data_IF_004197517150
#
_entry.id   IF_004197517150
#
_cell.length_a   1.000
_cell.length_b   1.000
_cell.length_c   1.000
_cell.angle_alpha   90.00
_cell.angle_beta   90.00
_cell.angle_gamma   90.00
#
_symmetry.space_group_name_H-M   'P 1'
#
loop_
_entity.id
_entity.type
_entity.pdbx_description
1 polymer ?
#
# COMPACT_ATOMS: atom_id res chain seq x y z
N UNK A 1 -7.75 17.07 10.09
CA UNK A 1 -5.98 16.81 9.81
C UNK A 1 -5.44 18.50 9.96
N UNK A 2 -5.87 19.60 9.97
CA UNK A 2 -4.29 21.01 10.00
C UNK A 2 -4.29 20.75 11.61
N UNK A 3 -5.01 20.80 12.52
CA UNK A 3 -5.03 20.90 13.99
C UNK A 3 -3.82 19.69 14.33
N UNK A 4 -4.05 18.26 13.96
CA UNK A 4 -3.02 17.29 13.77
C UNK A 4 -1.58 17.52 13.17
N UNK A 5 -1.30 17.88 12.51
CA UNK A 5 0.38 18.84 11.69
C UNK A 5 0.78 19.54 12.63
N UNK A 6 0.08 20.88 13.24
CA UNK A 6 0.33 21.53 14.16
C UNK A 6 0.72 21.37 15.71
N UNK A 7 0.14 20.31 16.41
CA UNK A 7 0.44 19.62 17.58
C UNK A 7 1.56 18.95 17.39
N UNK A 8 2.08 17.88 16.76
CA UNK A 8 2.86 17.60 16.46
C UNK A 8 4.53 18.41 16.30
N UNK A 9 4.37 19.36 15.15
CA UNK A 9 5.26 20.45 15.40
C UNK A 9 5.75 21.07 16.91
N UNK A 10 4.67 21.11 17.81
CA UNK A 10 4.92 22.33 18.62
C UNK A 10 5.74 21.14 19.32
N UNK A 11 5.05 19.63 19.56
CA UNK A 11 5.53 18.60 20.27
C UNK A 11 7.29 18.52 19.90
N UNK A 12 7.21 18.33 19.00
CA UNK A 12 8.57 18.07 18.48
C UNK A 12 9.76 19.45 18.94
N UNK A 13 9.13 20.34 19.05
CA UNK A 13 9.87 21.79 19.38
C UNK A 13 10.06 21.50 20.92
N UNK A 14 9.11 20.58 21.73
CA UNK A 14 8.70 20.63 23.33
C UNK A 14 10.19 19.57 23.21
N UNK A 15 10.34 18.45 22.79
CA UNK A 15 10.85 17.43 22.67
C UNK A 15 12.22 17.72 22.40
N UNK A 16 12.26 18.48 21.52
CA UNK A 16 13.78 18.97 21.08
C UNK A 16 14.43 20.29 21.90
N UNK A 17 13.38 20.71 22.59
CA UNK A 17 13.92 21.62 24.22
C UNK A 17 14.32 21.43 24.99
N UNK A 18 13.73 20.16 25.38
CA UNK A 18 14.06 19.07 26.47
C UNK A 18 15.11 17.97 26.46
N UNK A 19 15.81 17.84 25.36
CA UNK A 19 16.82 17.15 24.41
C UNK A 19 18.03 17.97 24.67
N UNK A 20 17.52 19.52 24.56
CA UNK A 20 18.87 20.95 24.78
C UNK A 20 18.98 20.83 26.43
N UNK A 21 18.32 20.32 26.77
CA UNK A 21 18.51 20.57 29.05
C UNK A 21 18.85 19.84 29.22
N UNK A 22 19.00 18.13 28.20
CA UNK A 22 19.66 17.10 29.14
C UNK A 22 21.00 16.39 28.30
N UNK A 23 21.89 17.70 28.07
CA UNK A 23 22.96 17.41 27.80
C UNK A 23 23.33 16.65 26.62
N UNK A 24 23.72 17.11 25.34
CA UNK A 24 24.31 16.21 24.48
C UNK A 24 23.50 14.89 23.73
N UNK A 25 22.48 15.16 22.90
CA UNK A 25 22.17 14.04 22.22
C UNK A 25 22.96 14.95 20.04
N UNK A 26 23.45 13.95 19.75
CA UNK A 26 24.40 14.55 18.92
C UNK A 26 23.45 14.40 17.59
N UNK A 27 22.68 15.90 17.73
CA UNK A 27 21.89 16.42 16.19
C UNK A 27 22.36 15.92 14.83
N UNK A 28 24.00 15.96 14.95
CA UNK A 28 24.57 15.56 13.52
C UNK A 28 24.05 13.98 13.26
N UNK A 29 24.17 13.16 13.98
CA UNK A 29 23.95 12.02 13.24
C UNK A 29 22.69 11.47 13.15
N UNK A 30 21.75 12.18 13.70
CA UNK A 30 19.97 11.89 13.06
C UNK A 30 19.99 12.57 11.94
N UNK A 31 20.62 13.69 11.89
CA UNK A 31 20.27 14.81 10.67
C UNK A 31 20.79 14.08 8.65
N UNK A 32 22.30 13.49 9.61
CA UNK A 32 22.89 12.78 8.14
C UNK A 32 22.08 11.35 8.17
N UNK A 33 21.93 10.37 9.10
CA UNK A 33 21.27 9.26 8.65
C UNK A 33 19.72 10.13 7.90
N UNK A 34 18.71 11.02 8.49
CA UNK A 34 18.02 11.74 7.95
C UNK A 34 17.87 11.73 6.48
N UNK A 35 18.84 12.66 5.88
CA UNK A 35 19.74 12.76 4.20
C UNK A 35 19.46 11.45 3.64
N UNK A 36 20.22 10.54 4.48
CA UNK A 36 21.29 9.39 3.64
C UNK A 36 19.66 8.43 3.29
N UNK A 37 18.74 8.39 4.03
CA UNK A 37 17.35 7.59 3.79
C UNK A 37 16.94 8.33 2.75
N UNK A 38 16.59 9.91 2.56
CA UNK A 38 15.95 10.47 2.00
C UNK A 38 16.89 10.02 0.02
N UNK A 39 18.06 10.37 -0.10
CA UNK A 39 18.97 10.04 -0.97
C UNK A 39 18.82 8.80 -1.54
N UNK A 40 18.66 8.04 -0.61
CA UNK A 40 18.73 6.41 -1.47
C UNK A 40 16.84 6.27 -1.95
N UNK A 41 16.42 6.99 -1.46
CA UNK A 41 14.87 7.23 -2.06
C UNK A 41 14.74 7.44 -3.72
N UNK A 42 15.34 8.85 -3.35
CA UNK A 42 15.68 9.82 -4.80
C UNK A 42 16.61 8.79 -5.60
N UNK A 43 17.43 8.03 -5.41
CA UNK A 43 18.06 7.63 -6.15
C UNK A 43 17.40 6.27 -6.66
N UNK A 44 16.58 5.75 -6.08
CA UNK A 44 15.70 4.38 -6.58
C UNK A 44 14.74 4.79 -7.64
N UNK A 45 14.31 6.22 -7.13
CA UNK A 45 13.28 6.77 -8.41
C UNK A 45 14.01 7.33 -9.48
N UNK A 46 15.11 8.31 -8.96
CA UNK A 46 15.77 8.30 -10.38
C UNK A 46 16.42 7.34 -11.50
N UNK A 47 16.57 6.40 -10.80
CA UNK A 47 17.16 5.32 -11.04
C UNK A 47 16.08 4.44 -12.26
N UNK A 48 14.53 4.30 -11.76
CA UNK A 48 13.64 4.10 -12.56
C UNK A 48 12.98 4.74 -13.46
N UNK A 49 13.10 5.73 -12.95
CA UNK A 49 12.31 7.08 -14.18
C UNK A 49 13.33 6.94 -15.37
N UNK A 50 15.00 7.08 -15.35
CA UNK A 50 15.80 6.68 -16.43
C UNK A 50 15.29 5.34 -17.07
N UNK A 51 15.34 4.38 -16.09
CA UNK A 51 14.96 2.92 -17.20
C UNK A 51 13.75 2.77 -17.97
N UNK A 52 12.32 3.80 -17.28
CA UNK A 52 11.64 3.86 -17.75
C UNK A 52 11.85 4.58 -19.24
N UNK A 53 12.66 6.16 -19.48
CA UNK A 53 13.00 6.96 -20.24
C UNK A 53 13.53 6.28 -21.35
N UNK A 54 15.13 5.51 -21.26
CA UNK A 54 15.53 4.51 -21.88
C UNK A 54 14.54 3.72 -22.66
N UNK A 55 13.46 2.76 -21.65
CA UNK A 55 12.42 2.20 -22.46
C UNK A 55 11.27 3.10 -23.68
N UNK A 56 11.26 3.79 -23.34
CA UNK A 56 10.46 5.11 -24.03
C UNK A 56 11.41 5.38 -25.32
N UNK A 57 12.83 5.69 -25.70
CA UNK A 57 13.62 6.16 -26.78
C UNK A 57 13.38 5.28 -27.25
N UNK A 58 13.86 3.41 -26.69
CA UNK A 58 14.19 2.53 -27.41
C UNK A 58 12.85 2.33 -28.58
N UNK A 59 11.84 2.39 -27.52
CA UNK A 59 10.44 2.10 -28.64
C UNK A 59 10.31 2.93 -29.47
N UNK A 60 11.03 4.50 -29.73
CA UNK A 60 10.62 5.86 -30.72
C UNK A 60 11.81 5.40 -31.71
N UNK A 61 13.07 4.84 -31.33
CA UNK A 61 13.76 4.17 -32.04
C UNK A 61 13.61 3.20 -33.23
N UNK A 62 12.88 2.27 -32.57
CA UNK A 62 12.47 0.65 -33.31
C UNK A 62 11.52 1.37 -33.75
N UNK A 63 10.47 2.57 -33.80
CA UNK A 63 9.34 3.26 -34.73
C UNK A 63 9.99 3.74 -35.85
N UNK A 64 11.28 4.36 -35.71
CA UNK A 64 11.67 5.25 -36.78
C UNK A 64 12.58 4.41 -38.26
N UNK A 65 13.40 3.15 -37.53
CA UNK A 65 13.54 2.14 -38.08
C UNK A 65 12.68 1.87 -38.97
N UNK A 66 11.40 1.15 -38.71
CA UNK A 66 10.32 0.56 -39.48
C UNK A 66 9.58 1.44 -40.33
N UNK A 67 10.43 2.69 -40.52
CA UNK A 67 9.70 3.49 -41.86
C UNK A 67 9.42 3.52 -43.31
N UNK A 68 10.78 2.45 -43.76
CA UNK A 68 10.21 1.94 -44.99
C UNK A 68 9.03 0.89 -45.48
N UNK A 69 8.56 0.62 -44.41
CA UNK A 69 7.00 0.04 -44.13
C UNK A 69 6.18 0.62 -43.63
N UNK A 70 6.25 2.09 -43.31
CA UNK A 70 5.34 2.80 -42.72
C UNK A 70 4.06 2.75 -43.24
N UNK A 71 3.63 2.77 -44.47
CA UNK A 71 2.33 2.27 -45.10
C UNK A 71 2.07 1.38 -44.68
N UNK A 72 2.00 0.38 -44.74
CA UNK A 72 1.65 -1.42 -44.78
C UNK A 72 1.68 -1.30 -43.04
N UNK A 73 2.25 -0.80 -42.31
CA UNK A 73 2.53 -0.97 -40.81
C UNK A 73 0.94 0.15 -40.65
N UNK A 74 1.13 1.35 -41.07
CA UNK A 74 -0.53 2.21 -41.03
C UNK A 74 -1.84 1.61 -41.00
N UNK A 75 -1.54 0.77 -42.30
CA UNK A 75 -2.91 0.21 -42.41
C UNK A 75 -3.29 -1.20 -41.56
N UNK A 76 -2.23 -2.03 -41.13
CA UNK A 76 -2.26 -2.57 -39.86
C UNK A 76 -3.09 -2.59 -39.19
N UNK A 77 -2.05 -1.82 -38.12
CA UNK A 77 -2.49 -1.22 -37.27
C UNK A 77 -3.70 -0.09 -37.12
N UNK A 78 -3.97 0.49 -38.19
CA UNK A 78 -5.15 0.63 -38.23
C UNK A 78 -6.36 -0.34 -37.57
N UNK A 79 -6.52 -1.22 -38.75
CA UNK A 79 -7.49 -2.66 -38.72
C UNK A 79 -7.30 -3.39 -37.71
N UNK A 80 -6.13 -3.47 -36.69
CA UNK A 80 -6.01 -3.79 -35.22
C UNK A 80 -6.18 -3.35 -34.48
N UNK A 81 -6.70 -1.47 -34.67
CA UNK A 81 -7.06 -0.89 -33.76
C UNK A 81 -8.51 -0.84 -33.77
N UNK A 82 -9.50 -0.64 -34.91
CA UNK A 82 -10.60 -1.50 -34.95
C UNK A 82 -10.75 -2.26 -33.88
N UNK A 83 -10.65 -3.42 -34.16
CA UNK A 83 -11.10 -4.64 -33.69
C UNK A 83 -10.62 -4.69 -32.19
N UNK A 84 -9.44 -3.88 -31.59
CA UNK A 84 -9.28 -3.58 -30.10
C UNK A 84 -10.63 -2.83 -29.72
N UNK A 85 -10.30 -1.73 -30.49
CA UNK A 85 -11.61 -0.59 -29.98
C UNK A 85 -12.68 -1.27 -29.61
N UNK A 86 -13.66 -2.20 -30.67
CA UNK A 86 -14.72 -3.12 -30.18
C UNK A 86 -14.36 -3.84 -29.10
N UNK A 87 -13.37 -4.81 -29.15
CA UNK A 87 -13.29 -5.44 -28.04
C UNK A 87 -13.20 -4.54 -26.87
N UNK A 88 -12.92 -3.81 -26.47
CA UNK A 88 -13.08 -2.26 -25.47
C UNK A 88 -14.08 -2.12 -25.19
N UNK A 89 -14.71 -1.36 -26.19
CA UNK A 89 -15.90 -1.45 -25.81
C UNK A 89 -17.23 -2.73 -25.72
N UNK A 90 -17.25 -3.58 -25.77
CA UNK A 90 -17.65 -4.62 -25.41
C UNK A 90 -17.13 -5.21 -24.31
N UNK A 91 -16.41 -4.67 -23.35
CA UNK A 91 -15.77 -5.15 -22.39
C UNK A 91 -16.89 -4.13 -21.15
N UNK A 92 -17.23 -5.32 -19.80
CA UNK A 92 -17.75 -4.60 -18.67
C UNK A 92 -16.98 -3.46 -17.73
N UNK A 93 -16.45 -2.53 -18.32
CA UNK A 93 -15.67 -1.42 -17.78
C UNK A 93 -16.55 -0.07 -17.84
N UNK A 94 -15.80 0.87 -16.88
CA UNK A 94 -16.50 2.07 -16.77
C UNK A 94 -15.88 2.79 -17.89
N UNK A 95 -16.69 4.10 -18.77
CA UNK A 95 -15.90 4.63 -19.48
C UNK A 95 -14.62 4.94 -19.37
N UNK A 96 -15.07 5.73 -17.96
CA UNK A 96 -13.35 6.74 -18.26
C UNK A 96 -12.09 5.87 -18.01
N UNK A 97 -12.36 4.49 -17.86
CA UNK A 97 -11.22 3.74 -18.13
C UNK A 97 -11.08 2.98 -19.55
N UNK A 98 -12.35 3.23 -20.33
CA UNK A 98 -11.99 2.67 -21.87
C UNK A 98 -12.05 3.78 -22.78
N UNK A 99 -12.44 5.11 -22.52
CA UNK A 99 -12.44 6.55 -23.04
C UNK A 99 -10.90 6.47 -23.66
N UNK A 100 -9.69 6.74 -22.70
CA UNK A 100 -8.36 7.05 -23.07
C UNK A 100 -7.68 6.35 -24.05
N UNK A 101 -7.98 5.30 -23.68
CA UNK A 101 -7.55 3.93 -24.70
C UNK A 101 -7.95 4.08 -25.94
N UNK A 102 -9.57 4.27 -25.98
CA UNK A 102 -10.20 4.04 -27.65
C UNK A 102 -9.79 5.47 -28.18
N UNK A 103 -9.71 6.78 -27.53
CA UNK A 103 -9.27 7.91 -28.23
C UNK A 103 -7.73 7.79 -28.43
N UNK A 104 -6.82 7.10 -27.67
CA UNK A 104 -5.56 7.17 -28.33
C UNK A 104 -5.12 6.27 -29.23
N UNK A 105 -6.13 5.03 -29.13
CA UNK A 105 -5.81 4.05 -30.58
C UNK A 105 -6.39 4.74 -31.73
N UNK A 106 -7.87 5.73 -31.76
CA UNK A 106 -8.12 6.35 -32.62
C UNK A 106 -7.30 7.39 -33.66
N UNK A 107 -6.79 8.34 -32.60
CA UNK A 107 -6.41 9.38 -32.97
C UNK A 107 -4.35 9.19 -33.32
N UNK A 108 -3.84 7.96 -33.12
CA UNK A 108 -3.19 7.48 -33.01
C UNK A 108 -2.60 6.08 -33.00
N UNK A 109 -2.96 5.51 -34.42
CA UNK A 109 -3.40 3.89 -34.21
C UNK A 109 -1.84 3.09 -33.82
N UNK A 110 -0.87 3.48 -34.22
CA UNK A 110 0.49 2.79 -34.02
C UNK A 110 1.04 2.43 -32.21
N UNK A 111 0.67 3.65 -32.18
CA UNK A 111 1.65 4.48 -30.12
C UNK A 111 0.06 3.51 -29.85
N UNK A 112 -1.15 3.99 -30.07
CA UNK A 112 -2.19 3.67 -29.19
C UNK A 112 -2.38 1.96 -28.90
N UNK A 113 -2.29 1.31 -30.57
CA UNK A 113 -2.33 -0.31 -30.34
C UNK A 113 -0.88 -0.59 -29.59
N UNK A 114 0.17 -0.16 -29.92
CA UNK A 114 1.32 -0.68 -28.95
C UNK A 114 1.29 -0.28 -27.47
N UNK A 115 1.12 0.62 -27.25
CA UNK A 115 0.58 1.35 -25.86
C UNK A 115 -0.58 0.20 -24.98
N UNK A 116 -1.48 0.21 -26.05
CA UNK A 116 -2.43 -0.93 -25.36
C UNK A 116 -2.35 -2.42 -25.22
N UNK A 117 -1.08 -2.65 -26.00
CA UNK A 117 -0.85 -4.16 -26.20
C UNK A 117 0.09 -4.70 -24.89
N UNK A 118 0.85 -3.40 -24.82
CA UNK A 118 2.21 -3.28 -23.55
C UNK A 118 1.52 -2.90 -22.03
N UNK A 119 0.72 -2.29 -22.27
CA UNK A 119 0.20 -1.59 -20.88
C UNK A 119 -1.37 -1.77 -21.07
N UNK A 120 -2.14 -1.80 -21.74
CA UNK A 120 -3.59 -2.01 -21.53
C UNK A 120 -4.32 -3.57 -21.16
N UNK A 121 -3.05 -4.35 -22.24
CA UNK A 121 -3.74 -5.83 -21.63
C UNK A 121 -3.15 -6.43 -20.54
N UNK A 122 -3.53 -6.59 -19.79
CA UNK A 122 -3.03 -6.78 -17.79
C UNK A 122 -3.11 -8.23 -17.86
N UNK A 123 -2.26 -8.80 -18.68
CA UNK A 123 -2.26 -10.63 -18.33
C UNK A 123 -1.87 -10.54 -16.86
N UNK A 124 -0.98 -9.63 -16.43
CA UNK A 124 -0.39 -10.24 -14.62
C UNK A 124 -2.15 -9.29 -14.20
N UNK A 125 -2.44 -8.50 -13.85
CA UNK A 125 -3.43 -8.12 -12.96
C UNK A 125 -4.58 -9.61 -13.08
N UNK A 126 -5.49 -9.98 -14.41
CA UNK A 126 -5.50 -11.06 -14.32
C UNK A 126 -5.00 -12.39 -13.61
N UNK A 127 -3.61 -12.49 -13.49
CA UNK A 127 -2.93 -13.63 -12.46
C UNK A 127 -3.07 -12.94 -11.43
N UNK A 128 -2.83 -12.43 -11.02
CA UNK A 128 -2.77 -11.22 -9.49
C UNK A 128 -4.37 -11.77 -9.09
N UNK A 129 -5.27 -11.70 -9.44
CA UNK A 129 -6.92 -11.31 -8.78
C UNK A 129 -6.93 -12.74 -8.91
N UNK A 130 -6.81 -13.80 -9.70
CA UNK A 130 -7.11 -15.23 -9.52
C UNK A 130 -6.31 -15.85 -8.16
N UNK A 131 -5.27 -14.97 -8.09
CA UNK A 131 -4.29 -15.62 -6.91
C UNK A 131 -5.20 -15.04 -5.82
N UNK A 132 -5.55 -13.81 -5.85
CA UNK A 132 -6.56 -13.12 -4.91
C UNK A 132 -7.76 -14.16 -4.14
N UNK A 133 -8.89 -14.09 -5.59
CA UNK A 133 -9.87 -15.37 -5.66
C UNK A 133 -9.55 -17.01 -5.09
N UNK A 134 -7.89 -17.16 -5.70
CA UNK A 134 -8.01 -18.37 -4.52
C UNK A 134 -7.31 -18.87 -3.31
N UNK A 135 -6.86 -17.27 -2.66
CA UNK A 135 -6.93 -16.81 -1.16
C UNK A 135 -7.84 -17.00 -0.50
N UNK A 136 -8.62 -16.10 -1.30
CA UNK A 136 -10.34 -15.66 -0.90
C UNK A 136 -11.18 -17.18 -0.39
N UNK A 137 -11.21 -17.66 -1.75
CA UNK A 137 -12.09 -19.54 -1.78
C UNK A 137 -11.34 -20.21 -0.49
N UNK A 138 -9.65 -19.85 0.47
CA UNK A 138 -9.31 -21.02 1.27
C UNK A 138 -10.27 -20.26 2.38
N UNK A 139 -9.76 -18.96 2.72
CA UNK A 139 -10.15 -18.00 3.92
C UNK A 139 -11.35 -17.77 4.19
N UNK A 140 -12.26 -17.00 3.63
CA UNK A 140 -13.29 -16.86 3.98
C UNK A 140 -14.35 -17.86 4.49
N UNK A 141 -14.40 -19.38 4.37
CA UNK A 141 -15.29 -20.61 4.88
C UNK A 141 -14.54 -20.55 6.37
N UNK A 142 -13.47 -19.72 7.00
CA UNK A 142 -13.40 -20.13 8.11
C UNK A 142 -14.25 -18.43 8.94
N UNK A 143 -14.50 -17.39 8.27
CA UNK A 143 -15.13 -17.10 9.05
C UNK A 143 -16.57 -16.96 9.23
N UNK A 144 -16.96 -16.30 10.32
CA UNK A 144 -18.32 -17.46 10.98
C UNK A 144 -19.12 -17.13 10.28
N UNK A 145 -20.43 -17.85 10.23
CA UNK A 145 -22.10 -17.17 9.90
C UNK A 145 -22.70 -16.23 11.19
N UNK A 146 -22.38 -15.63 11.16
CA UNK A 146 -23.30 -14.24 11.87
C UNK A 146 -24.57 -13.80 11.66
N UNK A 147 -25.49 -14.80 10.71
CA UNK A 147 -26.45 -13.94 10.15
C UNK A 147 -27.56 -13.52 10.66
N UNK A 148 -27.48 -14.79 12.06
CA UNK A 148 -28.28 -14.14 13.04
C UNK A 148 -28.41 -12.80 14.27
N UNK A 149 -27.05 -12.54 13.88
CA UNK A 149 -26.41 -10.37 14.44
C UNK A 149 -26.89 -10.22 13.30
N UNK A 150 -27.25 -10.33 11.65
CA UNK A 150 -27.35 -9.71 10.98
C UNK A 150 -28.89 -9.28 11.23
N UNK A 151 -29.88 -9.99 11.16
CA UNK A 151 -31.38 -10.27 11.16
C UNK A 151 -31.55 -9.36 12.75
N UNK A 152 -30.97 -9.73 14.01
CA UNK A 152 -31.29 -8.66 14.81
C UNK A 152 -30.74 -7.29 14.45
N UNK A 153 -29.62 -6.63 14.00
CA UNK A 153 -29.15 -5.52 13.15
C UNK A 153 -30.41 -4.89 12.56
N UNK A 154 -30.90 -5.56 11.46
CA UNK A 154 -31.97 -5.15 10.57
C UNK A 154 -33.18 -4.84 11.50
N UNK A 155 -33.52 -5.18 12.23
CA UNK A 155 -34.66 -5.00 13.20
C UNK A 155 -34.98 -3.54 14.16
N UNK A 156 -33.72 -3.49 14.81
CA UNK A 156 -33.00 -2.84 15.94
C UNK A 156 -32.70 -1.33 14.97
N UNK A 157 -31.90 -1.39 13.79
CA UNK A 157 -31.96 -0.40 13.03
C UNK A 157 -32.16 -0.68 11.88
N UNK A 158 -32.59 -0.50 10.86
CA UNK A 158 -32.83 -0.66 9.52
C UNK A 158 -32.03 -0.11 8.94
N UNK A 159 -31.53 1.33 9.14
CA UNK A 159 -30.01 1.75 8.29
C UNK A 159 -28.82 0.87 8.99
N UNK A 160 -28.14 0.49 10.00
CA UNK A 160 -27.17 0.23 10.01
C UNK A 160 -27.24 -1.32 9.17
N UNK A 161 -28.74 -2.53 9.47
CA UNK A 161 -29.31 -2.94 8.73
C UNK A 161 -29.31 -3.62 7.35
N UNK A 162 -29.16 -2.07 6.90
CA UNK A 162 -28.99 -1.76 4.86
C UNK A 162 -27.58 -2.25 4.97
N UNK A 163 -26.54 -1.20 5.12
CA UNK A 163 -25.33 -1.38 5.65
C UNK A 163 -24.40 -2.10 5.54
N UNK A 164 -25.08 -3.21 6.87
CA UNK A 164 -24.43 -4.72 7.12
C UNK A 164 -24.68 -6.05 6.30
N UNK A 165 -25.89 -5.19 5.58
CA UNK A 165 -26.43 -6.85 4.64
C UNK A 165 -25.51 -6.28 3.26
N UNK A 166 -25.32 -4.79 3.03
CA UNK A 166 -24.69 -4.85 1.65
C UNK A 166 -22.74 -5.56 1.80
N UNK A 167 -22.16 -4.99 2.70
CA UNK A 167 -21.20 -5.22 3.52
C UNK A 167 -20.97 -7.01 3.31
N UNK A 168 -21.91 -7.64 3.96
CA UNK A 168 -22.12 -9.11 4.38
C UNK A 168 -21.91 -9.72 2.66
N UNK A 169 -23.02 -9.47 1.55
CA UNK A 169 -23.30 -10.16 0.94
C UNK A 169 -22.44 -9.79 -0.24
N UNK A 170 -21.66 -8.30 -0.39
CA UNK A 170 -20.69 -7.30 -1.31
C UNK A 170 -19.45 -8.54 -0.89
N UNK A 171 -18.84 -8.09 -0.03
CA UNK A 171 -18.07 -7.99 0.78
C UNK A 171 -17.67 -9.26 1.54
N UNK A 172 -18.03 -10.10 1.66
CA UNK A 172 -18.51 -11.14 2.08
C UNK A 172 -17.65 -11.06 3.57
N UNK A 173 -17.68 -10.37 4.29
CA UNK A 173 -17.15 -10.23 5.77
C UNK A 173 -18.56 -9.86 6.85
N UNK A 174 -18.92 -10.77 7.87
CA UNK A 174 -20.16 -10.88 8.26
C UNK A 174 -20.12 -9.78 9.50
N UNK A 175 -21.28 -9.62 9.97
CA UNK A 175 -20.97 -8.70 10.88
C UNK A 175 -21.13 -9.24 12.19
N UNK A 176 -20.51 -8.33 13.39
CA UNK A 176 -19.49 -9.69 15.00
C UNK A 176 -20.67 -8.23 16.10
N UNK A 177 -20.85 -9.32 17.21
CA UNK A 177 -21.35 -8.20 18.31
C UNK A 177 -20.32 -8.48 19.23
N UNK A 178 -20.37 -8.00 20.90
CA UNK A 178 -19.44 -7.78 21.54
C UNK A 178 -18.18 -7.27 21.46
N UNK A 179 -17.94 -6.51 20.26
CA UNK A 179 -16.56 -5.76 20.11
C UNK A 179 -16.94 -4.58 20.84
N UNK A 180 -15.96 -4.34 21.68
CA UNK A 180 -15.46 -3.10 22.43
C UNK A 180 -15.02 -2.05 21.38
N UNK A 181 -15.33 -0.53 21.22
CA UNK A 181 -14.73 0.37 20.34
C UNK A 181 -13.89 1.62 21.31
N UNK A 182 -13.05 1.84 21.43
CA UNK A 182 -12.55 3.08 21.68
C UNK A 182 -11.95 3.82 20.50
N UNK A 183 -11.86 5.30 20.56
CA UNK A 183 -11.52 6.06 19.76
C UNK A 183 -10.79 7.41 20.43
N UNK A 184 -9.40 7.48 19.49
CA UNK A 184 -8.49 7.98 20.10
C UNK A 184 -8.38 9.27 18.84
N UNK A 185 -8.55 10.34 20.11
CA UNK A 185 -8.98 11.90 19.05
C UNK A 185 -7.31 12.03 18.47
N UNK A 186 -6.55 11.92 19.48
CA UNK A 186 -4.85 12.28 19.11
C UNK A 186 -4.06 10.76 19.21
N UNK A 187 -3.57 10.57 17.75
CA UNK A 187 -2.09 9.40 17.20
C UNK A 187 -1.48 9.38 18.47
N UNK A 188 -1.54 10.05 19.31
CA UNK A 188 0.20 10.22 20.20
C UNK A 188 -1.02 9.22 21.59
N UNK A 189 -2.03 9.42 21.64
CA UNK A 189 -2.86 8.21 22.50
C UNK A 189 -3.14 7.02 21.99
N UNK A 190 -3.18 7.17 21.13
CA UNK A 190 -3.47 5.62 20.21
C UNK A 190 -2.19 4.78 20.29
N UNK A 191 -1.09 5.62 19.46
CA UNK A 191 0.59 4.68 19.76
C UNK A 191 0.57 4.25 21.29
N UNK A 192 0.47 5.42 22.11
CA UNK A 192 0.71 5.01 23.42
C UNK A 192 -0.07 3.55 24.13
N UNK A 193 -1.78 3.83 23.36
CA UNK A 193 -1.94 2.81 23.99
C UNK A 193 -1.64 1.16 22.94
N UNK A 194 -1.24 1.21 21.55
CA UNK A 194 -1.39 0.20 21.28
C UNK A 194 0.42 -0.01 21.75
N UNK A 195 1.41 0.32 22.25
CA UNK A 195 2.46 -0.18 23.04
C UNK A 195 2.08 -0.89 24.19
N UNK A 196 1.16 -0.34 24.82
CA UNK A 196 0.80 -1.26 25.92
C UNK A 196 0.34 -2.47 25.70
N UNK A 197 -1.13 -2.43 24.71
CA UNK A 197 -1.42 -3.79 24.00
C UNK A 197 -0.30 -4.71 23.27
N UNK A 198 0.66 -4.11 22.62
CA UNK A 198 1.83 -4.68 22.04
C UNK A 198 2.55 -5.43 23.59
N UNK A 199 3.00 -5.04 24.10
CA UNK A 199 3.72 -5.24 25.52
C UNK A 199 3.22 -6.39 26.07
N UNK A 200 1.49 -6.70 26.20
CA UNK A 200 0.99 -7.86 26.35
C UNK A 200 1.03 -9.00 25.65
N UNK A 201 1.31 -8.71 24.40
CA UNK A 201 0.87 -9.62 23.27
C UNK A 201 1.57 -11.45 23.55
N UNK A 202 0.76 -12.28 23.32
CA UNK A 202 1.72 -13.60 23.93
C UNK A 202 1.35 -14.70 22.61
N UNK A 203 1.16 -14.48 21.71
CA UNK A 203 1.12 -15.34 20.62
C UNK A 203 1.38 -14.67 19.40
N UNK A 204 1.12 -13.78 18.65
CA UNK A 204 1.20 -13.07 17.41
C UNK A 204 1.01 -11.71 17.32
N UNK A 205 1.29 -10.97 16.49
CA UNK A 205 1.38 -9.26 16.18
C UNK A 205 1.53 -9.56 14.31
N UNK A 206 0.46 -9.30 14.30
CA UNK A 206 0.53 -8.67 12.41
C UNK A 206 0.22 -7.29 12.35
N UNK A 207 0.84 -6.57 11.74
CA UNK A 207 1.31 -5.31 11.36
C UNK A 207 1.12 -4.88 9.71
N UNK A 208 0.10 -4.03 9.42
CA UNK A 208 -0.06 -3.91 8.04
C UNK A 208 0.04 -1.96 7.43
N UNK A 209 1.22 -1.54 7.34
CA UNK A 209 1.24 -0.11 7.08
C UNK A 209 1.17 0.53 5.69
N UNK A 210 1.01 1.81 5.09
CA UNK A 210 1.62 2.32 4.03
C UNK A 210 2.86 2.52 4.37
N UNK A 211 3.09 3.32 5.29
CA UNK A 211 4.10 3.95 5.51
C UNK A 211 4.99 3.66 6.99
N UNK A 212 6.22 3.51 7.17
CA UNK A 212 6.59 2.99 8.43
C UNK A 212 7.86 4.36 7.85
N UNK A 213 8.16 4.80 8.79
CA UNK A 213 9.18 5.99 8.98
C UNK A 213 10.26 5.31 10.40
N UNK A 214 11.75 5.03 9.37
CA UNK A 214 12.69 4.18 11.03
C UNK A 214 12.97 5.89 11.73
N UNK A 215 11.88 6.60 12.30
CA UNK A 215 12.25 7.18 13.73
C UNK A 215 11.35 6.82 14.75
N UNK A 216 11.04 8.35 16.00
CA UNK A 216 11.02 7.78 17.17
C UNK A 216 9.45 6.97 16.90
N UNK A 217 8.40 7.24 16.61
CA UNK A 217 7.58 6.59 16.38
C UNK A 217 7.39 4.93 16.12
N UNK A 218 8.50 5.18 15.86
CA UNK A 218 8.71 3.31 15.05
C UNK A 218 9.83 2.82 15.83
N UNK A 219 10.67 3.47 16.27
CA UNK A 219 11.31 2.90 17.30
C UNK A 219 10.95 2.74 18.33
N UNK A 220 9.80 3.06 19.55
CA UNK A 220 8.99 2.86 20.20
C UNK A 220 8.56 1.52 20.50
N UNK A 221 8.19 1.30 18.92
CA UNK A 221 7.14 0.13 18.43
C UNK A 221 8.05 -1.16 18.57
N UNK A 222 9.56 -0.97 17.51
CA UNK A 222 10.02 -1.69 17.53
C UNK A 222 10.99 -2.65 18.44
N UNK A 223 11.32 -1.63 19.41
CA UNK A 223 11.66 -1.90 20.66
C UNK A 223 10.66 -3.14 21.48
N UNK A 224 9.09 -2.79 21.90
CA UNK A 224 8.34 -3.98 21.47
C UNK A 224 8.25 -5.11 21.51
N UNK A 225 8.78 -5.19 19.72
CA UNK A 225 8.28 -6.02 19.18
C UNK A 225 9.57 -7.02 19.49
N UNK A 226 10.90 -6.33 18.95
CA UNK A 226 11.76 -7.05 19.89
C UNK A 226 11.85 -7.91 21.28
N UNK A 227 11.39 -7.42 21.84
CA UNK A 227 10.99 -7.84 23.28
C UNK A 227 9.90 -9.27 22.98
N UNK A 228 9.32 -8.65 22.22
CA UNK A 228 7.87 -9.87 22.16
C UNK A 228 8.55 -10.73 21.51
N UNK A 229 9.20 -11.28 20.02
CA UNK A 229 10.30 -11.60 19.43
C UNK A 229 11.01 -12.62 20.33
N UNK A 230 11.70 -11.97 21.47
CA UNK A 230 12.36 -12.83 22.30
C UNK A 230 11.68 -13.95 23.24
N UNK A 231 10.67 -13.61 23.77
CA UNK A 231 9.39 -13.93 24.28
C UNK A 231 8.98 -14.96 23.91
N UNK A 232 9.32 -15.30 22.12
CA UNK A 232 8.41 -16.38 21.42
C UNK A 232 7.23 -15.93 20.66
N UNK A 233 6.59 -15.02 20.57
CA UNK A 233 5.47 -13.98 19.92
C UNK A 233 5.86 -13.97 18.29
N UNK A 234 5.34 -14.37 17.66
CA UNK A 234 5.23 -13.86 16.19
C UNK A 234 4.67 -13.26 15.50
N UNK A 235 5.76 -12.60 15.06
CA UNK A 235 5.71 -11.03 14.52
C UNK A 235 5.68 -11.04 13.40
N UNK A 236 4.76 -10.37 12.31
CA UNK A 236 4.66 -10.15 10.65
C UNK A 236 4.50 -8.44 11.11
N UNK A 237 5.51 -8.59 9.72
CA UNK A 237 5.10 -6.91 9.36
C UNK A 237 5.03 -7.00 7.57
N UNK A 238 4.09 -6.10 7.46
CA UNK A 238 3.86 -5.82 6.09
C UNK A 238 3.78 -4.14 5.54
N UNK A 239 4.59 -3.69 4.73
CA UNK A 239 4.78 -2.21 4.47
C UNK A 239 4.13 -2.22 2.96
N UNK A 240 4.08 -0.84 2.19
CA UNK A 240 4.24 -0.51 1.17
C UNK A 240 5.09 0.67 0.44
N UNK A 241 6.23 -0.26 -0.36
CA UNK A 241 7.07 0.27 -0.55
C UNK A 241 7.40 1.53 -1.21
N UNK A 242 6.15 2.09 -2.03
CA UNK A 242 6.07 3.67 -2.30
C UNK A 242 5.89 4.47 -1.09
N UNK A 243 4.95 3.93 -0.05
CA UNK A 243 4.67 5.04 1.20
C UNK A 243 6.00 5.01 2.38
N UNK A 244 6.93 4.13 2.00
CA UNK A 244 7.67 4.06 3.14
C UNK A 244 9.62 4.72 1.96
N UNK A 245 9.42 5.06 1.00
CA UNK A 245 10.85 4.68 -0.18
C UNK A 245 11.60 6.08 0.63
N UNK A 246 10.86 6.81 0.85
CA UNK A 246 11.19 8.36 1.52
C UNK A 246 11.76 8.32 3.02
N UNK A 247 11.88 7.49 3.80
CA UNK A 247 11.67 7.24 5.33
C UNK A 247 12.41 5.83 5.85
N UNK A 248 12.42 4.69 4.62
CA UNK A 248 13.37 3.24 5.38
C UNK A 248 14.68 3.52 4.34
N UNK A 249 15.56 2.58 4.68
CA UNK A 249 16.95 2.05 4.17
C UNK A 249 16.07 0.90 3.04
N UNK A 250 16.98 0.23 2.23
CA UNK A 250 17.00 -0.51 1.33
C UNK A 250 17.57 -1.55 1.84
N UNK A 251 17.50 -1.64 3.04
CA UNK A 251 18.23 -3.19 4.20
C UNK A 251 16.63 -3.32 5.18
N UNK A 252 16.32 -1.84 5.42
CA UNK A 252 15.19 -2.08 6.82
C UNK A 252 14.52 -3.65 6.40
N UNK A 253 13.69 -4.38 5.84
CA UNK A 253 12.87 -5.56 5.69
C UNK A 253 14.32 -6.20 6.38
N UNK A 254 15.84 -6.18 5.65
CA UNK A 254 16.35 -7.11 5.90
C UNK A 254 16.87 -7.26 7.48
N UNK A 255 16.72 -6.09 7.84
CA UNK A 255 17.19 -5.78 9.04
C UNK A 255 16.38 -5.92 10.47
N UNK A 256 14.66 -5.91 9.79
CA UNK A 256 14.16 -6.44 10.75
C UNK A 256 13.85 -7.92 10.76
N UNK A 257 14.05 -9.03 9.60
CA UNK A 257 14.46 -10.22 9.47
C UNK A 257 15.30 -10.62 10.36
N UNK A 258 16.28 -9.89 10.93
CA UNK A 258 17.77 -10.37 11.71
C UNK A 258 17.25 -10.66 12.68
N UNK A 259 16.21 -9.46 13.17
CA UNK A 259 15.64 -9.14 14.55
C UNK A 259 14.78 -10.07 14.75
N UNK A 260 14.11 -11.39 14.11
CA UNK A 260 13.52 -12.25 14.51
C UNK A 260 12.14 -12.22 13.35
N UNK A 261 11.92 -11.04 13.39
CA UNK A 261 10.61 -10.08 12.42
C UNK A 261 10.20 -10.57 11.44
N UNK A 262 9.25 -11.03 10.46
CA UNK A 262 8.74 -11.34 9.22
C UNK A 262 8.32 -10.25 8.96
N UNK A 263 9.05 -9.71 7.75
CA UNK A 263 8.68 -8.46 7.17
C UNK A 263 8.71 -8.91 5.79
N UNK A 264 7.70 -8.12 5.39
CA UNK A 264 7.27 -8.38 3.58
C UNK A 264 7.51 -6.89 3.28
N UNK A 265 7.58 -6.72 1.81
CA UNK A 265 7.58 -5.42 1.38
C UNK A 265 6.36 -5.48 0.37
N UNK A 266 5.33 -4.34 0.19
CA UNK A 266 4.03 -4.87 -0.93
C UNK A 266 4.71 -4.19 -2.07
N UNK A 267 4.55 -4.44 -3.19
CA UNK A 267 4.89 -4.03 -4.54
C UNK A 267 6.25 -3.21 -4.34
N UNK A 268 7.28 -3.85 -4.43
CA UNK A 268 8.64 -3.04 -4.16
C UNK A 268 8.86 -2.49 -5.45
N UNK A 269 9.32 -0.83 -5.91
CA UNK A 269 9.81 -0.42 -6.83
C UNK A 269 11.14 -0.97 -7.57
N UNK A 270 10.91 -1.40 -8.54
CA UNK A 270 12.13 -2.08 -9.57
C UNK A 270 11.97 -1.59 -10.90
N UNK A 271 13.29 -1.64 -11.15
CA UNK A 271 13.69 -0.46 -12.76
C UNK A 271 12.92 -1.58 -13.50
N UNK A 272 12.19 -0.77 -14.99
CA UNK A 272 11.63 -0.93 -15.59
C UNK A 272 9.68 -0.49 -16.00
N UNK A 273 9.12 -0.89 -16.67
CA UNK A 273 7.79 -0.59 -17.16
C UNK A 273 6.87 -1.69 -16.07
N UNK A 274 6.80 -1.05 -14.66
CA UNK A 274 5.89 -1.44 -13.66
C UNK A 274 4.49 -1.11 -13.33
N UNK A 275 3.40 -2.16 -14.38
CA UNK A 275 2.00 -1.68 -14.53
C UNK A 275 1.58 -1.68 -13.23
N UNK A 276 2.22 -2.32 -11.91
CA UNK A 276 1.15 -2.40 -11.02
C UNK A 276 2.14 -1.04 -9.95
N UNK A 277 2.14 -0.05 -10.65
CA UNK A 277 2.90 1.17 -9.56
C UNK A 277 1.91 1.77 -8.63
N UNK A 278 0.57 1.73 -9.55
CA UNK A 278 -0.64 2.46 -8.83
C UNK A 278 -1.26 1.47 -7.77
N UNK A 279 -0.77 0.11 -7.93
CA UNK A 279 -1.44 -0.54 -6.65
C UNK A 279 -0.78 -0.37 -5.70
N UNK A 280 -1.14 0.09 -4.73
CA UNK A 280 -0.70 0.76 -3.60
C UNK A 280 -1.13 0.06 -2.18
N UNK A 281 -0.96 -0.58 -0.92
CA UNK A 281 -1.42 -0.89 0.37
C UNK A 281 -1.98 0.15 1.02
N UNK A 282 -2.55 0.81 1.42
CA UNK A 282 -3.01 1.68 2.20
C UNK A 282 -3.63 1.97 2.96
N UNK A 283 -3.24 0.37 4.16
CA UNK A 283 -4.07 0.29 5.12
C UNK A 283 -3.06 0.41 6.34
N UNK A 284 -3.36 0.61 7.71
CA UNK A 284 -3.07 0.64 8.91
C UNK A 284 -3.67 0.30 9.94
N UNK A 285 -2.96 -1.16 9.81
CA UNK A 285 -3.88 -2.16 10.73
C UNK A 285 -2.98 -2.69 11.61
N UNK A 286 -2.79 -3.15 13.23
CA UNK A 286 -2.36 -4.09 14.02
C UNK A 286 -3.19 -4.89 14.33
N UNK A 287 -3.04 -5.89 14.36
CA UNK A 287 -3.66 -6.94 15.18
C UNK A 287 -2.90 -7.80 16.10
N UNK A 288 -3.39 -8.04 17.37
CA UNK A 288 -2.29 -8.63 18.51
C UNK A 288 -3.53 -9.84 18.73
N UNK A 289 -3.13 -10.90 18.83
CA UNK A 289 -3.41 -12.14 19.60
C UNK A 289 -4.95 -12.33 19.27
N UNK A 290 -5.61 -12.06 17.92
CA UNK A 290 -6.93 -12.09 17.63
C UNK A 290 -7.78 -11.49 18.09
N UNK A 291 -7.17 -11.13 19.63
CA UNK A 291 -8.16 -10.13 20.77
C UNK A 291 -8.80 -8.84 20.35
N UNK A 292 -7.07 -8.14 19.86
CA UNK A 292 -7.34 -6.30 19.82
C UNK A 292 -6.84 -5.83 18.46
N UNK A 293 -7.42 -4.74 18.20
CA UNK A 293 -7.03 -4.64 16.69
C UNK A 293 -6.86 -2.87 16.39
N UNK A 294 -6.13 -2.30 15.91
CA UNK A 294 -5.73 -0.80 15.80
C UNK A 294 -6.51 -0.70 14.13
N UNK A 295 -6.60 0.27 14.22
CA UNK A 295 -7.17 0.65 12.96
C UNK A 295 -7.07 2.32 12.25
N UNK A 296 -6.55 3.18 11.38
CA UNK A 296 -7.19 4.39 11.62
C UNK A 296 -6.18 5.05 10.65
N UNK A 297 -6.04 6.70 10.63
CA UNK A 297 -5.56 7.26 9.36
C UNK A 297 -3.59 7.29 9.50
N UNK A 298 -3.20 7.35 10.42
CA UNK A 298 -2.21 7.72 10.62
C UNK A 298 -0.89 6.55 10.74
N UNK A 299 -0.14 6.53 9.42
CA UNK A 299 0.92 6.04 9.27
C UNK A 299 2.00 5.89 10.96
N UNK A 300 3.04 4.77 10.82
CA UNK A 300 4.22 4.67 11.67
C UNK A 300 5.38 5.32 11.53
N UNK A 301 4.76 6.75 11.24
CA UNK A 301 5.80 8.50 11.04
C UNK A 301 5.90 8.87 12.27
N UNK A 302 6.71 9.96 11.80
CA UNK A 302 6.65 10.77 12.55
C UNK A 302 6.24 12.50 12.56
N UNK A 303 4.78 12.23 11.21
CA UNK A 303 4.18 13.10 10.24
C UNK A 303 2.96 13.94 11.81
#
# INVERSE_FOLDING_TARGET
MIGFSVFLCKEKIAIIKRKREKGHVDLSSSTFEGKKKTENGTKRLIFTAVSILLEIVFLLFLFTKVSEYATIIDWATRIVAIFLVLGLYSMDKTSSMKMPWIILMLAFPILGVSLYLLVGLNGSTKKMRVRYEEIDKKLLPYLPDNRQILEWMKKESPQAGAIASYLTNYSCYPVYQNTDVTYYDEAIKGLDAQLEDLSKAEKFIFMEYHAIEDEEAWQRIQTVLEDRVKAGVEVRIFYDDMGSIWFVNMDFATKLKSLGIKCRVFNPILPGLNMFLNNRDHRKITVIDGKVAYTGGYNMANE
#
